data_IF_422733097833
#
_entry.id   IF_422733097833
#
_cell.length_a   1.000
_cell.length_b   1.000
_cell.length_c   1.000
_cell.angle_alpha   90.00
_cell.angle_beta   90.00
_cell.angle_gamma   90.00
#
_symmetry.space_group_name_H-M   'P 1'
#
loop_
_entity.id
_entity.type
_entity.pdbx_description
1 polymer ?
#
# COMPACT_ATOMS: atom_id res chain seq x y z
N UNK A 1 45.34 31.09 -9.13
CA UNK A 1 45.55 30.58 -7.22
C UNK A 1 44.29 30.12 -6.96
N UNK A 2 43.07 29.94 -7.71
CA UNK A 2 42.24 29.41 -6.58
C UNK A 2 41.75 27.94 -6.98
N UNK A 3 42.76 27.44 -8.04
CA UNK A 3 43.08 25.87 -8.50
C UNK A 3 43.71 25.14 -7.26
N UNK A 4 44.46 25.88 -6.38
CA UNK A 4 45.29 25.22 -5.20
C UNK A 4 44.89 25.02 -3.68
N UNK A 5 44.21 26.18 -3.76
CA UNK A 5 42.98 26.08 -2.68
C UNK A 5 42.38 25.02 -2.28
N UNK A 6 41.39 25.18 -3.64
CA UNK A 6 40.13 23.97 -4.23
C UNK A 6 40.78 22.60 -3.94
N UNK A 7 42.08 22.38 -3.99
CA UNK A 7 43.01 20.83 -3.99
C UNK A 7 43.04 20.94 -2.52
N UNK A 8 43.80 21.75 -1.73
CA UNK A 8 44.21 21.60 -0.45
C UNK A 8 42.69 21.55 0.15
N UNK A 9 41.33 22.18 0.08
CA UNK A 9 39.77 21.60 0.40
C UNK A 9 39.86 20.41 0.64
N UNK A 10 39.67 19.87 -0.96
CA UNK A 10 39.43 18.50 -1.00
C UNK A 10 40.35 17.62 -0.34
N UNK A 11 41.47 17.43 0.15
CA UNK A 11 42.69 16.82 0.81
C UNK A 11 42.04 16.53 2.24
N UNK A 12 41.91 18.49 2.74
CA UNK A 12 41.29 18.15 4.16
C UNK A 12 39.72 17.40 4.10
N UNK A 13 39.29 17.25 3.31
CA UNK A 13 37.82 16.89 3.27
C UNK A 13 38.13 15.18 3.05
N UNK A 14 38.65 14.87 2.91
CA UNK A 14 39.39 13.50 2.55
C UNK A 14 39.80 12.76 3.23
N UNK A 15 40.46 13.54 4.36
CA UNK A 15 41.24 13.07 5.96
C UNK A 15 40.37 12.75 6.65
N UNK A 16 39.47 13.91 6.50
CA UNK A 16 38.38 14.02 7.67
C UNK A 16 37.05 12.79 7.49
N UNK A 17 36.91 12.60 6.20
CA UNK A 17 36.00 11.55 5.84
C UNK A 17 36.89 10.38 6.14
N UNK A 18 37.78 10.42 5.62
CA UNK A 18 38.19 9.12 5.69
C UNK A 18 38.20 8.51 7.77
N UNK A 19 38.93 9.94 8.55
CA UNK A 19 39.24 9.87 9.95
C UNK A 19 37.63 9.43 10.25
N UNK A 20 36.19 9.78 9.77
CA UNK A 20 34.60 9.53 9.93
C UNK A 20 34.31 8.04 9.82
N UNK A 21 34.54 7.73 8.63
CA UNK A 21 34.61 6.24 8.42
C UNK A 21 35.65 5.43 9.46
N UNK A 22 36.68 5.54 9.45
CA UNK A 22 37.67 4.85 10.80
C UNK A 22 37.15 4.38 11.91
N UNK A 23 36.53 6.05 12.06
CA UNK A 23 36.01 6.12 13.85
C UNK A 23 34.65 5.07 13.70
N UNK A 24 33.82 4.92 12.72
CA UNK A 24 32.72 4.64 12.50
C UNK A 24 32.75 2.78 12.48
N UNK A 25 33.63 2.12 11.22
CA UNK A 25 33.99 0.99 10.98
C UNK A 25 34.76 0.20 13.10
N UNK A 26 35.41 1.34 14.13
CA UNK A 26 36.11 0.87 14.89
C UNK A 26 34.52 1.08 16.11
N UNK A 27 33.60 2.00 16.00
CA UNK A 27 32.42 2.38 16.86
C UNK A 27 31.51 -0.07 16.53
N UNK A 28 31.83 0.06 15.48
CA UNK A 28 30.56 -0.87 14.74
C UNK A 28 31.81 -2.18 15.20
N UNK A 29 32.93 -2.40 14.47
CA UNK A 29 33.45 -3.59 15.92
C UNK A 29 33.68 -3.71 17.38
N UNK A 30 33.65 -2.29 18.28
CA UNK A 30 33.45 -2.64 19.33
C UNK A 30 31.84 -2.96 19.82
N UNK A 31 31.06 -2.67 19.01
CA UNK A 31 29.84 -3.47 19.27
C UNK A 31 29.44 -5.44 18.37
N UNK A 32 30.22 -5.00 18.03
CA UNK A 32 30.04 -6.73 17.48
C UNK A 32 31.41 -7.68 17.62
N UNK A 33 32.27 -7.51 18.38
CA UNK A 33 33.76 -8.11 19.18
C UNK A 33 32.57 -8.58 20.75
N UNK A 34 32.51 -9.56 20.95
CA UNK A 34 31.87 -10.27 22.36
C UNK A 34 33.09 -9.68 23.41
N UNK A 35 32.86 -9.57 24.23
CA UNK A 35 33.91 -9.51 25.71
C UNK A 35 33.61 -10.79 26.34
N UNK A 36 32.69 -11.66 25.93
CA UNK A 36 32.54 -12.85 26.76
C UNK A 36 31.79 -13.92 25.76
N UNK A 37 32.38 -15.35 25.97
CA UNK A 37 31.80 -16.15 24.57
C UNK A 37 30.23 -16.13 24.49
N UNK A 38 29.60 -16.11 26.21
CA UNK A 38 28.26 -16.18 25.95
C UNK A 38 27.75 -14.64 25.75
N UNK A 39 27.54 -14.67 24.60
CA UNK A 39 26.91 -12.98 24.50
C UNK A 39 25.81 -13.25 23.36
N UNK A 40 25.39 -12.11 23.17
CA UNK A 40 24.36 -11.94 22.21
C UNK A 40 24.78 -11.52 20.85
N UNK A 41 25.92 -10.53 20.96
CA UNK A 41 26.93 -10.34 19.88
C UNK A 41 27.02 -11.97 18.84
N UNK A 42 27.61 -12.91 19.69
CA UNK A 42 27.96 -14.59 19.63
C UNK A 42 26.56 -14.74 18.03
N UNK A 43 25.46 -14.49 18.66
CA UNK A 43 24.25 -14.73 17.75
C UNK A 43 24.18 -13.48 16.57
N UNK A 44 24.51 -12.93 16.61
CA UNK A 44 24.79 -11.53 15.72
C UNK A 44 25.79 -11.77 14.43
N UNK A 45 26.92 -12.48 15.06
CA UNK A 45 28.04 -12.97 14.39
C UNK A 45 27.84 -13.82 13.83
N UNK A 46 27.36 -15.23 14.21
CA UNK A 46 26.67 -16.69 14.13
C UNK A 46 25.46 -16.38 12.77
N UNK A 47 24.56 -15.24 12.95
CA UNK A 47 23.98 -14.86 11.84
C UNK A 47 24.63 -14.04 10.66
N UNK A 48 25.75 -13.56 10.97
CA UNK A 48 26.65 -12.71 9.37
C UNK A 48 27.54 -13.98 8.91
N UNK A 49 28.14 -14.63 9.75
CA UNK A 49 28.44 -15.85 9.11
C UNK A 49 28.08 -16.75 8.55
N UNK A 50 26.58 -16.91 8.74
CA UNK A 50 25.80 -18.04 8.09
C UNK A 50 25.37 -16.99 6.73
N UNK A 51 25.11 -15.99 7.19
CA UNK A 51 24.83 -15.13 5.91
C UNK A 51 25.58 -15.20 5.00
N UNK A 52 27.23 -15.15 4.99
CA UNK A 52 28.33 -15.04 4.83
C UNK A 52 28.63 -16.46 3.52
N UNK A 53 28.57 -17.31 4.38
CA UNK A 53 28.23 -19.21 3.87
C UNK A 53 27.06 -19.50 3.12
N UNK A 54 26.23 -18.85 3.20
CA UNK A 54 25.05 -18.93 2.37
C UNK A 54 25.43 -18.31 0.46
N UNK A 55 26.03 -17.35 0.60
CA UNK A 55 26.78 -17.29 -0.74
C UNK A 55 27.43 -17.87 -1.50
N UNK A 56 28.35 -18.85 -0.40
CA UNK A 56 29.34 -19.85 -1.00
C UNK A 56 28.49 -21.00 -1.22
N UNK A 57 27.17 -21.32 -0.75
CA UNK A 57 26.38 -22.62 -0.79
C UNK A 57 25.14 -22.49 -1.84
N UNK A 58 24.83 -23.63 -2.36
CA UNK A 58 23.95 -23.54 -3.33
C UNK A 58 22.64 -24.88 -2.78
N UNK A 59 21.99 -24.52 -3.70
CA UNK A 59 20.30 -25.79 -3.46
C UNK A 59 19.85 -25.34 -1.85
N UNK A 60 19.67 -26.37 -1.26
CA UNK A 60 19.25 -26.76 -0.04
C UNK A 60 19.94 -26.22 1.39
N UNK A 61 21.72 -26.60 0.89
CA UNK A 61 22.28 -25.81 1.98
C UNK A 61 22.02 -24.25 2.05
N UNK A 62 22.18 -23.72 0.87
CA UNK A 62 22.07 -22.53 0.97
C UNK A 62 20.48 -22.00 1.82
N UNK A 63 19.55 -22.37 1.44
CA UNK A 63 18.09 -22.58 2.41
C UNK A 63 18.37 -22.43 3.61
N UNK A 64 18.84 -23.62 3.64
CA UNK A 64 19.30 -23.48 5.57
C UNK A 64 20.13 -22.73 6.30
N UNK A 65 21.39 -22.35 5.44
CA UNK A 65 22.12 -20.85 5.88
C UNK A 65 20.93 -19.95 6.11
N UNK A 66 20.40 -19.34 5.06
CA UNK A 66 19.55 -18.38 5.03
C UNK A 66 18.64 -18.32 6.17
N UNK A 67 17.77 -19.57 6.22
CA UNK A 67 17.06 -19.87 7.78
C UNK A 67 18.08 -19.50 9.40
N UNK A 68 19.08 -20.20 8.91
CA UNK A 68 19.71 -19.52 9.97
C UNK A 68 19.96 -18.53 10.42
N UNK A 69 20.42 -17.72 9.38
CA UNK A 69 20.77 -16.13 9.33
C UNK A 69 19.27 -15.64 10.11
N UNK A 70 17.91 -15.71 9.74
CA UNK A 70 17.07 -15.13 10.20
C UNK A 70 16.71 -15.55 11.95
N UNK A 71 16.96 -16.94 12.08
CA UNK A 71 16.79 -17.54 13.87
C UNK A 71 18.04 -16.95 14.18
N UNK A 72 19.08 -16.62 14.10
CA UNK A 72 20.19 -16.25 15.03
C UNK A 72 19.82 -14.84 14.89
N UNK A 73 19.89 -14.24 14.24
CA UNK A 73 19.08 -12.77 14.38
C UNK A 73 17.89 -12.41 15.57
N UNK A 74 16.76 -13.66 15.46
CA UNK A 74 15.67 -13.13 15.80
C UNK A 74 15.93 -13.57 17.22
N UNK A 75 17.14 -14.75 17.59
CA UNK A 75 17.36 -14.69 19.07
C UNK A 75 18.35 -13.60 19.59
N UNK A 76 18.87 -13.35 18.68
CA UNK A 76 20.30 -12.29 18.98
C UNK A 76 19.41 -11.04 19.55
N UNK A 77 18.73 -10.67 18.68
CA UNK A 77 17.53 -9.38 19.43
C UNK A 77 16.94 -9.47 20.54
N UNK A 78 16.11 -10.33 20.24
CA UNK A 78 15.71 -10.44 21.67
C UNK A 78 16.61 -11.02 22.64
N UNK A 79 17.65 -11.44 23.21
CA UNK A 79 18.73 -11.28 23.76
C UNK A 79 19.15 -9.74 24.06
N UNK A 80 19.61 -9.00 23.16
CA UNK A 80 20.46 -7.93 23.33
C UNK A 80 19.31 -6.92 23.85
N UNK A 81 18.09 -6.93 23.25
CA UNK A 81 17.19 -6.16 23.76
C UNK A 81 16.65 -6.66 25.41
N UNK A 82 16.08 -7.76 25.99
CA UNK A 82 15.81 -8.02 27.04
C UNK A 82 16.89 -7.68 28.04
N UNK A 83 18.43 -7.72 27.09
CA UNK A 83 19.59 -7.67 28.54
C UNK A 83 19.57 -6.26 28.43
N UNK A 84 19.63 -5.67 27.66
CA UNK A 84 19.41 -3.80 27.44
C UNK A 84 18.44 -3.09 28.74
N UNK A 85 18.30 -2.92 29.56
CA UNK A 85 16.87 -2.77 30.85
C UNK A 85 16.80 -1.41 30.46
N UNK A 86 17.20 -0.66 29.57
CA UNK A 86 16.71 0.31 29.11
C UNK A 86 15.62 0.41 27.87
N UNK A 87 14.51 -0.04 27.25
CA UNK A 87 14.15 -0.14 25.99
C UNK A 87 12.85 -0.15 26.80
N UNK A 88 12.15 0.80 27.38
CA UNK A 88 10.31 0.64 27.63
C UNK A 88 9.94 1.64 26.89
N UNK A 89 8.87 1.29 26.22
CA UNK A 89 7.33 2.18 25.96
C UNK A 89 6.90 2.76 27.11
N UNK A 90 6.39 2.64 28.28
CA UNK A 90 6.16 2.90 29.49
C UNK A 90 6.65 1.98 30.49
N UNK A 91 7.34 2.98 31.62
CA UNK A 91 7.73 2.57 32.63
C UNK A 91 7.65 3.66 33.83
N UNK A 92 6.52 2.93 34.69
CA UNK A 92 6.05 3.22 35.92
C UNK A 92 7.45 3.80 36.95
N UNK A 93 8.04 4.83 36.74
CA UNK A 93 8.98 5.13 37.91
C UNK A 93 8.65 4.87 39.32
N UNK A 94 7.37 5.51 40.15
CA UNK A 94 7.08 5.42 41.20
C UNK A 94 7.11 3.29 41.96
N UNK A 95 6.62 2.56 40.78
CA UNK A 95 6.81 0.97 41.49
C UNK A 95 7.81 0.29 41.82
N UNK A 96 7.64 -0.02 42.97
CA UNK A 96 8.83 -1.14 43.75
C UNK A 96 8.21 -2.46 44.00
N UNK A 97 9.13 -3.22 43.55
CA UNK A 97 10.12 -3.86 42.53
C UNK A 97 9.63 -2.95 40.97
N UNK A 98 10.92 -2.20 40.20
CA UNK A 98 10.76 -1.19 38.93
C UNK A 98 10.52 -2.61 37.78
N UNK A 99 9.17 -3.33 37.66
CA UNK A 99 8.59 -4.21 36.95
C UNK A 99 7.79 -4.00 36.20
N UNK A 100 7.06 -3.23 36.42
CA UNK A 100 5.48 -2.35 36.16
C UNK A 100 6.05 -1.11 34.58
N UNK A 101 5.89 -1.87 33.10
CA UNK A 101 5.77 -1.25 32.15
C UNK A 101 5.78 -1.83 30.77
N UNK A 102 5.45 -1.39 29.62
CA UNK A 102 5.35 -2.35 28.19
C UNK A 102 6.79 -2.01 28.04
N UNK A 103 6.85 -3.23 27.91
CA UNK A 103 8.44 -3.48 27.46
C UNK A 103 8.63 -3.75 25.85
N UNK A 104 9.85 -2.50 25.31
CA UNK A 104 9.48 -2.36 23.73
C UNK A 104 10.76 -3.73 23.21
N UNK A 105 11.22 -4.61 23.47
CA UNK A 105 11.41 -5.69 23.18
C UNK A 105 10.83 -6.53 22.75
N UNK A 106 9.51 -7.35 23.06
CA UNK A 106 9.08 -8.44 22.47
C UNK A 106 8.29 -7.52 21.27
N UNK A 107 7.97 -6.12 21.13
CA UNK A 107 7.52 -5.69 19.88
C UNK A 107 8.23 -5.30 18.59
N UNK A 108 10.07 -5.17 18.73
CA UNK A 108 10.82 -5.20 18.09
C UNK A 108 11.06 -6.95 17.57
N UNK A 109 11.04 -7.25 18.62
CA UNK A 109 11.72 -9.86 18.75
C UNK A 109 10.07 -9.81 17.43
N UNK A 110 8.93 -9.33 17.94
CA UNK A 110 7.55 -9.42 17.53
C UNK A 110 7.79 -9.02 15.64
N UNK A 111 8.43 -8.00 15.20
CA UNK A 111 7.98 -7.45 14.46
C UNK A 111 9.43 -7.67 13.34
N UNK A 112 10.28 -8.64 13.61
CA UNK A 112 11.31 -9.30 12.79
C UNK A 112 11.07 -10.76 12.62
N UNK A 113 10.38 -11.55 13.84
CA UNK A 113 9.73 -12.87 13.40
C UNK A 113 8.90 -12.51 12.72
N UNK A 114 7.84 -12.06 12.46
CA UNK A 114 6.33 -11.49 11.49
C UNK A 114 7.32 -11.60 10.02
N UNK A 115 8.39 -10.95 10.06
CA UNK A 115 8.58 -10.85 8.71
C UNK A 115 9.41 -12.12 8.12
N UNK A 116 9.73 -12.27 9.22
CA UNK A 116 10.62 -14.16 8.79
C UNK A 116 9.93 -14.62 8.33
N UNK A 117 8.73 -14.99 9.39
CA UNK A 117 7.40 -16.05 9.46
C UNK A 117 6.34 -16.00 7.89
N UNK A 118 6.16 -15.07 7.40
CA UNK A 118 5.36 -14.24 6.52
C UNK A 118 6.00 -13.70 5.20
N UNK A 119 7.24 -13.85 5.33
CA UNK A 119 7.94 -13.11 4.05
C UNK A 119 8.84 -13.97 3.75
N UNK A 120 10.01 -14.16 4.73
CA UNK A 120 11.75 -15.04 4.92
C UNK A 120 11.46 -16.60 4.55
N UNK A 121 10.07 -17.17 5.51
CA UNK A 121 10.54 -18.73 5.47
C UNK A 121 9.75 -18.71 4.54
N UNK A 122 8.67 -18.28 3.69
CA UNK A 122 7.76 -18.98 2.73
C UNK A 122 8.61 -18.18 1.52
N UNK A 123 9.10 -17.25 1.28
CA UNK A 123 10.51 -17.45 -0.05
C UNK A 123 11.43 -18.34 0.06
N UNK A 124 12.15 -19.02 1.47
CA UNK A 124 13.04 -19.74 1.57
C UNK A 124 12.23 -21.46 1.32
N UNK A 125 10.85 -21.77 1.03
CA UNK A 125 10.61 -23.55 1.83
C UNK A 125 9.32 -23.23 0.69
N UNK A 126 8.79 -22.38 -0.20
CA UNK A 126 7.91 -22.55 -1.37
C UNK A 126 8.82 -21.81 -2.59
N UNK A 127 9.68 -21.25 -2.28
CA UNK A 127 10.42 -20.27 -3.58
C UNK A 127 9.32 -19.08 -3.96
N UNK A 128 8.28 -18.59 -3.53
CA UNK A 128 7.71 -17.43 -3.86
C UNK A 128 7.50 -16.86 -2.80
N UNK A 129 7.47 -15.69 -2.87
CA UNK A 129 7.08 -14.44 -2.15
C UNK A 129 5.34 -14.19 -2.10
N UNK A 130 5.37 -14.50 -0.90
CA UNK A 130 3.61 -13.95 -1.21
C UNK A 130 3.08 -12.71 -1.37
N UNK A 131 2.34 -12.70 -2.01
CA UNK A 131 1.94 -11.04 -2.28
C UNK A 131 1.10 -10.73 -0.88
N UNK A 132 0.77 -11.30 -0.28
CA UNK A 132 0.26 -10.75 1.06
C UNK A 132 0.84 -10.75 1.96
N UNK A 133 1.98 -11.29 1.87
CA UNK A 133 3.28 -12.24 3.28
C UNK A 133 3.24 -10.46 4.02
N UNK A 134 4.01 -9.49 3.46
CA UNK A 134 4.19 -8.00 4.28
C UNK A 134 2.73 -7.94 4.60
N UNK A 135 1.37 -7.85 4.68
CA UNK A 135 0.28 -7.27 5.15
C UNK A 135 -0.22 -8.30 6.37
N UNK A 136 0.14 -9.90 6.13
CA UNK A 136 -0.41 -10.69 7.27
C UNK A 136 1.05 -10.63 8.22
N UNK A 137 2.15 -10.31 7.68
CA UNK A 137 3.84 -9.72 9.28
C UNK A 137 2.90 -8.77 10.03
N UNK A 138 2.40 -7.73 9.32
CA UNK A 138 1.91 -6.29 9.96
C UNK A 138 0.67 -6.59 10.86
N UNK A 139 -0.22 -7.58 10.47
CA UNK A 139 -1.76 -7.75 11.08
C UNK A 139 -1.08 -8.86 12.32
N UNK A 140 -0.14 -9.61 11.99
CA UNK A 140 -0.08 -10.77 12.69
C UNK A 140 1.17 -9.67 14.21
N UNK A 141 2.00 -8.81 13.58
CA UNK A 141 2.90 -8.38 14.53
C UNK A 141 2.49 -8.12 16.25
N UNK A 142 1.10 -7.35 16.29
CA UNK A 142 1.22 -6.85 17.76
C UNK A 142 0.54 -8.16 18.65
N UNK A 143 0.03 -9.14 18.16
CA UNK A 143 -0.17 -11.01 18.86
C UNK A 143 0.91 -11.09 18.91
N UNK A 144 1.52 -11.45 18.03
CA UNK A 144 2.83 -12.38 18.49
C UNK A 144 4.14 -11.54 19.00
N UNK A 145 3.94 -10.18 19.00
CA UNK A 145 4.53 -9.71 20.19
C UNK A 145 4.22 -9.59 21.49
N UNK A 146 2.70 -9.78 22.04
CA UNK A 146 1.98 -10.04 22.88
C UNK A 146 2.55 -11.45 23.71
N UNK A 147 2.41 -12.47 22.40
CA UNK A 147 2.90 -13.76 23.10
C UNK A 147 4.66 -13.87 23.70
N UNK A 148 4.81 -13.20 23.00
CA UNK A 148 6.49 -12.72 22.86
C UNK A 148 6.93 -12.24 24.88
N UNK A 149 6.28 -11.41 24.71
CA UNK A 149 6.00 -10.68 26.39
C UNK A 149 6.01 -11.74 27.51
N UNK A 150 4.80 -12.34 26.61
CA UNK A 150 4.10 -13.48 28.03
C UNK A 150 4.12 -14.11 28.35
N UNK A 151 5.25 -15.18 27.45
CA UNK A 151 6.27 -16.52 27.70
C UNK A 151 6.78 -16.24 28.84
N UNK A 152 7.57 -15.46 29.44
CA UNK A 152 8.36 -15.57 30.52
C UNK A 152 7.52 -15.44 32.32
N UNK A 153 6.61 -15.01 31.69
CA UNK A 153 5.16 -15.01 33.13
C UNK A 153 4.71 -16.78 33.12
N UNK A 154 5.01 -17.58 32.18
CA UNK A 154 4.08 -18.95 32.26
C UNK A 154 5.44 -19.64 32.28
N UNK A 155 6.70 -19.50 31.76
CA UNK A 155 7.84 -20.10 32.52
C UNK A 155 8.95 -19.55 32.94
N UNK A 156 9.36 -20.32 34.17
CA UNK A 156 10.29 -19.53 34.89
C UNK A 156 11.26 -20.98 34.94
N UNK A 157 12.65 -20.69 35.25
CA UNK A 157 13.99 -21.49 35.32
C UNK A 157 14.18 -21.25 36.86
N UNK A 158 13.63 -22.76 37.35
CA UNK A 158 13.98 -22.62 38.94
C UNK A 158 15.01 -24.14 39.06
N UNK A 159 16.00 -23.89 39.17
CA UNK A 159 16.77 -25.00 39.74
C UNK A 159 17.11 -25.15 38.20
N UNK A 160 17.36 -24.65 37.20
CA UNK A 160 18.11 -24.97 36.02
C UNK A 160 17.19 -26.09 34.93
N UNK A 161 15.76 -26.12 35.63
CA UNK A 161 14.44 -27.11 34.99
C UNK A 161 13.97 -25.59 35.04
N UNK A 162 12.83 -25.82 33.75
CA UNK A 162 11.67 -24.75 32.76
C UNK A 162 10.45 -25.39 33.24
N UNK A 163 9.94 -24.93 34.66
CA UNK A 163 8.97 -25.21 35.24
C UNK A 163 7.92 -24.21 34.71
N UNK A 164 6.71 -24.65 34.05
CA UNK A 164 5.42 -23.87 33.99
C UNK A 164 4.55 -23.68 34.62
N UNK A 165 5.32 -22.79 35.54
CA UNK A 165 4.09 -21.86 36.54
C UNK A 165 2.96 -20.77 35.89
N UNK A 166 1.50 -20.74 36.25
CA UNK A 166 0.37 -19.96 36.61
C UNK A 166 0.70 -18.84 36.74
N UNK A 167 0.60 -17.54 36.23
CA UNK A 167 0.57 -16.28 36.86
C UNK A 167 -0.18 -16.35 37.50
N UNK A 168 0.24 -15.08 38.87
CA UNK A 168 -0.65 -14.64 39.88
C UNK A 168 -1.96 -14.00 39.60
N UNK A 169 -2.85 -13.98 39.91
CA UNK A 169 -4.31 -13.01 39.33
C UNK A 169 -4.47 -11.86 39.01
N UNK A 170 -3.45 -10.93 39.27
CA UNK A 170 -3.24 -9.33 38.73
C UNK A 170 -2.51 -9.52 37.53
N UNK A 171 -1.23 -10.53 37.52
CA UNK A 171 -0.61 -10.46 36.01
C UNK A 171 -1.67 -10.96 34.80
N UNK A 172 -2.66 -12.02 35.55
CA UNK A 172 -3.37 -12.53 34.43
C UNK A 172 -4.32 -11.54 33.93
N UNK A 173 -4.87 -10.50 34.89
CA UNK A 173 -5.65 -9.19 34.02
C UNK A 173 -4.83 -8.58 33.41
N UNK A 174 -3.72 -8.09 33.40
CA UNK A 174 -2.84 -7.31 32.70
C UNK A 174 -2.34 -8.04 31.88
N UNK A 175 -2.24 -9.38 31.45
CA UNK A 175 -1.88 -9.90 30.49
C UNK A 175 -3.10 -9.94 29.21
N UNK A 176 -4.05 -10.38 29.80
CA UNK A 176 -5.29 -10.17 29.32
C UNK A 176 -6.25 -9.07 28.25
N UNK A 177 -5.40 -7.54 29.15
CA UNK A 177 -5.69 -6.53 29.25
C UNK A 177 -4.41 -6.30 27.67
N UNK A 178 -3.68 -6.34 28.33
CA UNK A 178 -2.44 -6.35 26.71
C UNK A 178 -2.93 -7.28 25.87
N UNK A 179 -3.61 -8.40 25.84
CA UNK A 179 -3.23 -9.05 24.58
C UNK A 179 -4.65 -8.46 23.53
N UNK A 180 -5.99 -8.16 24.69
CA UNK A 180 -6.88 -7.27 24.43
C UNK A 180 -6.47 -6.10 23.39
N UNK A 181 -5.44 -5.27 23.88
CA UNK A 181 -5.14 -4.24 23.32
C UNK A 181 -4.92 -4.40 21.84
N UNK A 182 -3.36 -5.48 21.85
CA UNK A 182 -3.01 -5.80 20.60
C UNK A 182 -3.75 -6.65 19.53
N UNK A 183 -4.52 -7.24 20.05
CA UNK A 183 -5.71 -7.70 19.30
C UNK A 183 -6.61 -6.20 18.72
N UNK A 184 -7.00 -5.21 19.40
CA UNK A 184 -7.89 -3.76 18.51
C UNK A 184 -6.73 -3.71 18.06
N UNK A 185 -5.43 -3.52 18.12
CA UNK A 185 -4.42 -3.16 17.28
C UNK A 185 -3.81 -3.69 15.90
N UNK A 186 -4.55 -5.19 15.68
CA UNK A 186 -4.38 -6.04 14.59
C UNK A 186 -5.46 -5.99 13.97
N UNK A 187 -6.75 -5.91 14.52
CA UNK A 187 -8.17 -5.41 13.92
C UNK A 187 -7.90 -3.83 13.55
N UNK A 188 -7.39 -2.76 13.46
CA UNK A 188 -6.95 -1.60 13.05
C UNK A 188 -6.23 -1.31 11.98
N UNK A 189 -4.92 -2.54 12.08
CA UNK A 189 -4.34 -2.86 10.79
C UNK A 189 -5.04 -3.70 10.07
N UNK A 190 -6.29 -4.50 9.94
CA UNK A 190 -6.43 -5.56 9.01
C UNK A 190 -7.55 -4.15 8.45
N UNK A 191 -8.30 -3.55 9.36
CA UNK A 191 -9.10 -2.35 9.01
C UNK A 191 -8.84 -1.56 7.57
N UNK A 192 -7.64 -1.10 8.33
CA UNK A 192 -6.41 -0.41 7.11
C UNK A 192 -5.85 -0.70 6.21
N UNK A 193 -6.13 -1.76 5.60
CA UNK A 193 -5.70 -2.66 4.41
C UNK A 193 -6.94 -3.62 3.69
N UNK A 194 -8.27 -3.57 4.61
CA UNK A 194 -9.35 -3.92 3.53
C UNK A 194 -9.72 -2.37 3.06
N UNK A 195 -9.44 -0.94 3.75
CA UNK A 195 -10.25 0.15 2.87
C UNK A 195 -9.25 0.32 2.00
N UNK A 196 -8.25 0.36 2.30
CA UNK A 196 -7.05 1.15 1.19
C UNK A 196 -7.32 -0.01 0.14
N UNK A 197 -7.76 -1.24 0.33
CA UNK A 197 -7.68 -2.36 -0.96
C UNK A 197 -9.24 -1.95 -1.61
N UNK A 198 -10.52 -1.80 -1.21
CA UNK A 198 -11.50 -0.82 -1.46
C UNK A 198 -11.13 0.36 -2.33
N UNK A 199 -10.56 1.26 -2.01
CA UNK A 199 -9.80 2.36 -2.40
C UNK A 199 -9.37 2.09 -3.53
N UNK A 200 -8.71 1.69 -3.58
CA UNK A 200 -7.47 0.25 -4.83
C UNK A 200 -8.87 -0.14 -6.10
N UNK A 201 -9.43 -0.99 -5.61
CA UNK A 201 -10.40 -1.58 -6.75
C UNK A 201 -11.66 -0.87 -6.78
N UNK A 202 -12.48 0.50 -6.03
CA UNK A 202 -13.54 1.21 -6.21
C UNK A 202 -12.74 3.10 -5.83
N UNK A 203 -11.57 3.18 -6.72
CA UNK A 203 -11.70 4.80 -6.95
C UNK A 203 -12.80 5.67 -6.91
N UNK A 204 -14.01 5.66 -7.50
CA UNK A 204 -15.55 6.39 -7.23
C UNK A 204 -15.76 6.25 -5.80
N UNK A 205 -15.61 5.23 -5.24
CA UNK A 205 -15.68 5.92 -3.48
C UNK A 205 -14.78 7.22 -3.20
N UNK A 206 -14.06 7.35 -3.48
CA UNK A 206 -13.16 8.64 -3.02
C UNK A 206 -13.98 10.20 -3.69
N UNK A 207 -14.67 9.77 -4.32
CA UNK A 207 -15.65 10.83 -5.29
C UNK A 207 -17.10 10.93 -4.36
N UNK A 208 -17.36 10.04 -3.41
CA UNK A 208 -18.56 9.75 -2.75
C UNK A 208 -18.35 10.53 -1.93
N UNK A 209 -19.93 10.71 -1.53
CA UNK A 209 -20.12 11.83 -0.20
C UNK A 209 -20.83 11.03 0.99
N UNK A 210 -19.84 10.89 1.84
CA UNK A 210 -19.85 10.70 3.27
C UNK A 210 -20.09 11.28 4.24
N UNK A 211 -20.89 12.58 4.17
CA UNK A 211 -21.12 13.42 5.02
C UNK A 211 -22.30 13.04 6.02
N UNK A 212 -22.77 11.68 5.78
CA UNK A 212 -23.97 10.78 6.76
C UNK A 212 -23.35 10.22 7.68
N UNK A 213 -21.80 9.49 7.25
CA UNK A 213 -21.23 8.63 8.26
C UNK A 213 -20.77 8.76 9.05
N UNK A 214 -21.18 7.85 9.96
CA UNK A 214 -20.48 7.81 11.25
C UNK A 214 -18.96 7.44 11.58
N UNK A 215 -18.39 7.34 10.36
CA UNK A 215 -17.11 6.84 10.73
C UNK A 215 -15.87 7.30 9.82
N UNK A 216 -16.27 7.85 8.18
CA UNK A 216 -15.81 8.90 7.80
C UNK A 216 -16.09 10.53 8.00
N UNK A 217 -14.99 10.98 8.29
CA UNK A 217 -14.68 12.51 8.55
C UNK A 217 -14.66 13.39 6.91
N UNK A 218 -14.73 14.27 6.34
CA UNK A 218 -14.07 14.82 5.08
C UNK A 218 -13.04 15.79 6.03
N UNK A 219 -11.86 15.53 5.61
CA UNK A 219 -10.88 16.41 6.73
C UNK A 219 -10.05 17.54 5.85
N UNK A 220 -10.62 17.77 4.67
CA UNK A 220 -10.14 18.91 3.82
C UNK A 220 -11.39 18.96 2.58
N UNK A 221 -11.35 20.28 1.74
CA UNK A 221 -12.26 19.89 0.80
C UNK A 221 -11.39 19.13 -0.30
N UNK A 222 -11.92 18.85 -0.76
CA UNK A 222 -11.45 17.17 -1.24
C UNK A 222 -11.19 18.29 -2.98
N UNK A 223 -9.90 18.29 -3.40
CA UNK A 223 -9.84 18.69 -4.91
C UNK A 223 -10.25 17.39 -5.53
N UNK A 224 -11.29 17.99 -6.54
CA UNK A 224 -12.39 17.23 -7.00
C UNK A 224 -11.68 16.06 -7.93
N UNK A 225 -11.88 14.84 -6.86
CA UNK A 225 -11.79 13.47 -7.58
C UNK A 225 -12.17 12.97 -8.07
N UNK A 226 -11.55 12.97 -9.94
CA UNK A 226 -12.57 12.19 -10.70
C UNK A 226 -12.82 11.09 -10.71
N UNK A 227 -14.26 10.66 -10.94
CA UNK A 227 -14.70 9.26 -11.05
C UNK A 227 -14.46 8.46 -11.91
N UNK A 228 -14.05 7.10 -11.22
CA UNK A 228 -14.17 6.36 -12.72
C UNK A 228 -14.67 6.48 -13.95
N UNK A 229 -16.05 6.81 -14.10
CA UNK A 229 -17.08 7.06 -14.54
C UNK A 229 -16.54 8.11 -16.08
N UNK A 230 -16.02 9.31 -14.95
CA UNK A 230 -15.03 10.33 -16.38
C UNK A 230 -13.84 9.76 -16.40
N UNK A 231 -13.47 8.93 -16.11
CA UNK A 231 -11.77 8.55 -16.70
C UNK A 231 -12.40 7.69 -17.90
N UNK A 232 -13.17 6.85 -17.73
CA UNK A 232 -13.74 6.29 -18.79
C UNK A 232 -14.12 7.39 -19.94
N UNK A 233 -15.08 7.99 -20.00
CA UNK A 233 -15.61 8.69 -20.87
C UNK A 233 -14.37 9.44 -21.67
N UNK A 234 -13.30 9.93 -20.76
CA UNK A 234 -12.06 10.61 -21.37
C UNK A 234 -11.31 9.81 -22.24
N UNK A 235 -10.93 8.14 -21.73
CA UNK A 235 -10.60 7.03 -22.32
C UNK A 235 -11.32 6.80 -23.42
N UNK A 236 -12.51 6.92 -23.82
CA UNK A 236 -13.16 6.72 -24.97
C UNK A 236 -12.54 8.03 -25.86
N UNK A 237 -12.38 9.04 -25.61
CA UNK A 237 -12.14 10.18 -26.57
C UNK A 237 -11.06 9.43 -28.29
N UNK A 238 -10.17 8.93 -27.64
CA UNK A 238 -9.04 8.94 -28.63
C UNK A 238 -9.53 7.04 -29.40
N UNK A 239 -10.44 5.96 -29.41
CA UNK A 239 -11.01 5.31 -29.81
C UNK A 239 -11.92 6.00 -31.00
N UNK A 240 -13.00 6.83 -30.22
CA UNK A 240 -13.83 7.30 -31.15
C UNK A 240 -13.13 8.59 -32.26
N UNK A 241 -12.32 8.93 -32.13
CA UNK A 241 -11.40 9.53 -33.17
C UNK A 241 -10.83 8.71 -34.09
N UNK A 242 -10.29 7.84 -33.48
CA UNK A 242 -9.70 6.66 -34.51
C UNK A 242 -10.73 6.08 -35.43
N UNK A 243 -12.08 5.85 -34.68
CA UNK A 243 -13.24 4.81 -35.55
C UNK A 243 -13.90 6.00 -36.26
N UNK A 244 -14.02 7.10 -36.21
CA UNK A 244 -14.76 8.12 -36.80
C UNK A 244 -13.94 9.41 -37.84
N UNK A 245 -12.99 9.38 -37.41
CA UNK A 245 -12.29 10.77 -37.91
C UNK A 245 -11.52 10.15 -39.53
N UNK A 246 -12.03 10.83 -40.34
CA UNK A 246 -12.08 10.92 -41.96
C UNK A 246 -12.62 9.86 -42.71
N UNK A 247 -13.76 9.33 -41.94
CA UNK A 247 -14.61 8.30 -42.76
C UNK A 247 -15.61 8.73 -43.31
N UNK A 248 -16.27 8.18 -44.16
CA UNK A 248 -17.54 8.67 -45.04
C UNK A 248 -18.40 9.14 -43.99
N UNK A 249 -19.03 10.57 -44.77
CA UNK A 249 -20.27 10.70 -43.87
C UNK A 249 -20.96 9.37 -43.71
N UNK A 250 -21.73 8.78 -44.44
CA UNK A 250 -22.58 7.28 -45.26
C UNK A 250 -22.43 6.55 -44.19
N UNK A 251 -21.26 6.14 -43.95
CA UNK A 251 -20.84 4.88 -42.97
C UNK A 251 -21.11 5.01 -41.79
N UNK A 252 -20.67 6.67 -41.45
CA UNK A 252 -20.97 7.44 -39.56
C UNK A 252 -22.03 7.02 -39.54
N UNK A 253 -23.38 7.77 -40.43
CA UNK A 253 -24.32 8.17 -40.13
C UNK A 253 -25.25 6.79 -39.88
N UNK A 254 -24.93 5.29 -40.68
CA UNK A 254 -25.48 3.84 -40.32
C UNK A 254 -24.88 3.51 -38.98
N UNK A 255 -23.78 3.94 -38.52
CA UNK A 255 -23.03 3.63 -37.42
C UNK A 255 -24.13 4.28 -35.96
N UNK A 256 -24.05 5.87 -36.43
CA UNK A 256 -25.13 6.22 -35.34
C UNK A 256 -26.62 5.85 -35.19
N UNK A 257 -27.33 4.53 -35.58
CA UNK A 257 -28.78 4.14 -36.27
C UNK A 257 -28.44 3.44 -34.53
N UNK A 258 -29.62 3.75 -33.49
CA UNK A 258 -29.29 3.33 -31.92
C UNK A 258 -28.96 1.73 -31.96
N UNK A 259 -29.64 0.78 -32.59
CA UNK A 259 -29.04 -0.24 -32.26
C UNK A 259 -27.66 -0.98 -32.78
N UNK A 260 -27.07 -0.36 -33.77
CA UNK A 260 -25.88 -0.35 -34.13
C UNK A 260 -24.46 0.54 -33.14
N UNK A 261 -25.45 1.81 -32.52
CA UNK A 261 -24.42 2.64 -31.56
C UNK A 261 -23.97 1.64 -30.55
N UNK A 262 -25.60 1.24 -30.01
CA UNK A 262 -25.35 0.89 -28.72
C UNK A 262 -23.70 -0.32 -28.29
N UNK A 263 -23.97 -1.28 -29.91
CA UNK A 263 -23.08 -2.29 -29.65
C UNK A 263 -21.43 -1.90 -30.11
N UNK A 264 -21.79 -0.96 -31.00
CA UNK A 264 -20.45 0.04 -31.51
C UNK A 264 -19.65 0.61 -29.73
N UNK A 265 -20.65 1.28 -29.24
CA UNK A 265 -20.16 2.03 -28.28
C UNK A 265 -19.69 1.02 -26.91
N UNK A 266 -20.41 -0.15 -26.72
CA UNK A 266 -19.48 -1.04 -25.31
C UNK A 266 -18.37 -1.40 -25.99
N UNK A 267 -18.37 -2.00 -27.61
CA UNK A 267 -16.90 -2.20 -27.80
C UNK A 267 -16.21 -1.55 -27.74
N UNK A 268 -16.30 0.57 -27.82
CA UNK A 268 -15.61 1.03 -27.33
C UNK A 268 -15.19 1.51 -26.16
N UNK A 269 -16.09 1.52 -25.45
CA UNK A 269 -16.20 1.50 -23.95
C UNK A 269 -15.22 0.65 -23.61
N UNK A 270 -15.23 -1.04 -23.74
CA UNK A 270 -14.63 -1.99 -23.26
C UNK A 270 -12.86 -1.92 -24.12
N UNK A 271 -12.91 -1.07 -25.12
CA UNK A 271 -11.10 -1.44 -25.29
C UNK A 271 -10.58 -0.01 -24.77
N UNK A 272 -11.97 0.79 -24.18
CA UNK A 272 -11.22 2.60 -23.49
C UNK A 272 -10.77 2.07 -21.84
N UNK A 273 -11.51 1.29 -21.48
CA UNK A 273 -10.86 0.40 -20.09
C UNK A 273 -10.00 -0.45 -20.49
N UNK A 274 -9.58 -1.39 -21.14
CA UNK A 274 -7.98 -1.84 -21.05
C UNK A 274 -7.15 -1.05 -21.58
N UNK A 275 -7.47 0.43 -22.29
CA UNK A 275 -6.11 1.70 -21.81
C UNK A 275 -5.99 2.04 -20.32
N UNK A 276 -6.74 1.63 -19.33
CA UNK A 276 -6.61 2.09 -17.82
C UNK A 276 -6.54 0.84 -17.66
N UNK A 277 -5.79 1.50 -15.93
CA UNK A 277 -5.00 0.52 -15.07
C UNK A 277 -6.83 -0.30 -14.30
N UNK A 278 -6.45 -1.65 -14.56
CA UNK A 278 -7.71 -2.63 -14.93
C UNK A 278 -8.25 -2.42 -12.83
N UNK A 279 -9.18 -2.14 -12.76
CA UNK A 279 -10.08 -2.36 -11.26
C UNK A 279 -11.49 -2.89 -11.35
N UNK A 280 -11.80 -3.31 -10.55
CA UNK A 280 -12.97 -4.47 -10.47
C UNK A 280 -14.33 -3.40 -10.55
N UNK A 281 -14.51 -2.13 -10.42
CA UNK A 281 -15.01 -1.15 -10.20
C UNK A 281 -15.64 -1.08 -12.00
N UNK A 282 -14.95 -1.28 -12.92
CA UNK A 282 -15.18 -1.59 -14.32
C UNK A 282 -16.50 -1.78 -14.45
N UNK A 283 -17.21 -3.36 -13.68
CA UNK A 283 -17.59 -3.98 -14.51
C UNK A 283 -19.07 -2.95 -13.42
N UNK A 284 -19.15 -2.15 -12.91
CA UNK A 284 -20.28 -1.61 -12.11
C UNK A 284 -20.83 -0.32 -13.14
N UNK A 285 -20.17 -0.04 -14.03
CA UNK A 285 -19.96 1.12 -14.93
C UNK A 285 -20.43 0.39 -16.67
N UNK A 286 -21.66 1.01 -16.75
CA UNK A 286 -21.91 0.95 -18.11
C UNK A 286 -21.97 2.41 -18.88
N UNK A 287 -21.77 2.43 -19.91
CA UNK A 287 -21.84 3.98 -21.10
C UNK A 287 -23.23 3.42 -21.67
N UNK A 288 -24.21 4.53 -22.02
CA UNK A 288 -25.01 5.00 -23.07
C UNK A 288 -24.58 5.97 -23.69
N UNK A 289 -25.62 6.11 -24.68
CA UNK A 289 -25.32 7.14 -25.35
C UNK A 289 -26.75 7.51 -26.05
N UNK A 290 -27.04 9.18 -26.45
CA UNK A 290 -27.81 9.63 -26.82
C UNK A 290 -27.19 10.51 -28.03
N UNK A 291 -27.91 10.57 -29.58
CA UNK A 291 -27.48 11.26 -30.91
C UNK A 291 -28.86 11.72 -31.47
N UNK A 292 -28.46 13.64 -30.68
CA UNK A 292 -29.63 14.04 -31.35
C UNK A 292 -28.86 14.79 -32.81
N UNK A 293 -29.89 14.85 -33.65
CA UNK A 293 -29.10 16.10 -35.09
C UNK A 293 -29.40 17.53 -34.42
N UNK A 294 -28.26 18.06 -34.58
CA UNK A 294 -27.59 19.37 -34.73
C UNK A 294 -27.41 19.97 -35.82
N UNK A 295 -27.90 21.02 -36.61
CA UNK A 295 -27.71 22.22 -37.54
C UNK A 295 -27.14 20.90 -38.63
N UNK A 296 -25.65 21.18 -39.00
CA UNK A 296 -25.19 20.03 -40.08
C UNK A 296 -24.80 18.76 -39.73
N UNK A 297 -24.68 17.86 -38.49
CA UNK A 297 -24.49 17.10 -38.09
C UNK A 297 -24.64 16.60 -36.92
N UNK A 298 -24.32 15.54 -36.14
CA UNK A 298 -24.68 14.79 -34.96
C UNK A 298 -23.97 15.14 -33.78
N UNK A 299 -24.68 15.42 -32.68
CA UNK A 299 -23.89 15.82 -31.58
C UNK A 299 -24.60 14.24 -30.27
N UNK A 300 -23.46 13.13 -29.99
CA UNK A 300 -23.64 12.21 -29.47
C UNK A 300 -23.17 12.85 -27.69
N UNK A 301 -24.21 12.52 -26.98
CA UNK A 301 -23.78 12.62 -25.61
C UNK A 301 -23.62 11.18 -25.17
N UNK A 302 -22.32 10.95 -24.30
CA UNK A 302 -21.69 10.02 -23.89
C UNK A 302 -22.59 10.35 -22.11
N UNK A 303 -22.81 8.86 -22.04
CA UNK A 303 -23.46 9.30 -20.31
C UNK A 303 -22.84 7.59 -19.59
N UNK A 304 -22.25 7.81 -18.39
CA UNK A 304 -21.20 6.85 -17.68
C UNK A 304 -22.41 6.77 -16.76
N UNK A 305 -23.32 5.70 -16.31
CA UNK A 305 -24.09 5.40 -15.35
C UNK A 305 -23.40 3.95 -14.73
N UNK A 306 -23.39 4.68 -12.79
CA UNK A 306 -22.94 3.47 -12.17
C UNK A 306 -24.40 3.01 -11.47
N UNK A 307 -24.02 1.50 -11.85
CA UNK A 307 -24.57 0.19 -11.20
C UNK A 307 -24.62 -0.52 -9.99
N UNK A 308 -23.61 0.43 -9.24
CA UNK A 308 -22.99 -0.28 -8.24
C UNK A 308 -23.77 0.34 -7.27
N UNK A 309 -23.36 0.14 -5.66
CA UNK A 309 -23.77 0.70 -4.01
C UNK A 309 -23.57 2.08 -4.82
N UNK A 310 -24.21 3.06 -3.84
CA UNK A 310 -24.25 4.53 -3.70
C UNK A 310 -24.90 4.39 -2.04
N UNK A 311 -23.50 5.33 -1.39
CA UNK A 311 -23.87 6.30 -0.74
C UNK A 311 -25.26 6.97 -0.31
N UNK A 312 -25.55 7.91 -1.23
CA UNK A 312 -27.02 8.34 -1.78
C UNK A 312 -27.89 7.50 -2.04
N UNK A 313 -29.12 7.09 -2.13
CA UNK A 313 -30.15 6.39 -3.57
C UNK A 313 -30.90 7.57 -4.24
N UNK A 314 -30.39 8.51 -3.85
CA UNK A 314 -31.62 9.60 -4.54
C UNK A 314 -30.78 10.53 -5.71
N UNK A 315 -29.54 10.56 -5.48
CA UNK A 315 -28.28 11.70 -6.71
C UNK A 315 -27.50 10.75 -7.81
N UNK A 316 -27.85 9.50 -7.58
CA UNK A 316 -26.84 9.36 -9.19
C UNK A 316 -27.11 9.60 -10.55
N UNK A 317 -26.82 11.01 -10.96
CA UNK A 317 -26.78 11.90 -12.10
C UNK A 317 -25.64 10.98 -12.73
N UNK A 318 -25.56 10.66 -14.02
CA UNK A 318 -24.83 10.34 -15.30
C UNK A 318 -23.58 11.33 -15.12
N UNK A 319 -22.43 11.05 -15.05
CA UNK A 319 -21.49 11.81 -15.71
C UNK A 319 -21.46 11.93 -17.20
N UNK A 320 -21.03 13.20 -18.04
CA UNK A 320 -22.17 13.10 -19.05
C UNK A 320 -20.76 13.93 -20.08
N UNK A 321 -20.57 13.18 -21.53
CA UNK A 321 -19.44 13.72 -22.00
C UNK A 321 -20.39 14.30 -23.59
N UNK A 322 -20.06 15.40 -23.86
CA UNK A 322 -20.97 15.33 -25.54
C UNK A 322 -19.83 15.77 -26.82
N UNK A 323 -19.88 14.80 -27.98
CA UNK A 323 -19.42 14.56 -28.82
C UNK A 323 -19.72 15.26 -30.28
N UNK A 324 -19.44 16.07 -30.98
CA UNK A 324 -20.43 16.80 -31.90
C UNK A 324 -19.41 16.37 -33.11
N UNK A 325 -20.18 15.42 -33.80
CA UNK A 325 -19.84 14.69 -35.18
C UNK A 325 -20.13 15.79 -36.64
N UNK A 326 -19.32 16.70 -36.99
CA UNK A 326 -20.09 17.27 -38.47
C UNK A 326 -18.99 16.91 -39.52
N UNK A 327 -19.66 16.76 -40.55
CA UNK A 327 -18.96 16.86 -42.28
C UNK A 327 -18.14 17.52 -42.61
N UNK A 328 -17.47 17.71 -43.05
CA UNK A 328 -16.32 17.98 -43.27
C UNK A 328 -16.25 18.09 -45.18
N UNK A 329 -16.65 18.87 -45.98
CA UNK A 329 -16.82 18.70 -47.35
C UNK A 329 -15.13 19.41 -48.01
N UNK A 330 -14.05 18.17 -47.98
CA UNK A 330 -12.91 18.71 -49.04
C UNK A 330 -13.24 19.17 -50.27
N UNK A 331 -13.95 18.32 -51.24
CA UNK A 331 -13.40 18.39 -52.52
C UNK A 331 -14.86 17.40 -53.55
N UNK A 332 -16.03 17.14 -52.88
CA UNK A 332 -17.56 16.03 -53.53
C UNK A 332 -17.74 14.83 -52.52
N UNK A 333 -17.17 14.46 -51.50
CA UNK A 333 -17.74 13.77 -50.74
C UNK A 333 -17.18 14.17 -49.48
N UNK A 334 -18.29 13.82 -48.54
CA UNK A 334 -18.09 14.47 -46.94
C UNK A 334 -17.51 13.55 -46.25
N UNK A 335 -16.01 14.11 -45.64
CA UNK A 335 -15.71 13.28 -44.50
C UNK A 335 -16.08 13.97 -43.35
N UNK A 336 -16.03 12.76 -42.14
CA UNK A 336 -16.36 13.49 -40.85
C UNK A 336 -14.69 14.01 -39.44
N UNK A 337 -15.55 14.81 -39.01
CA UNK A 337 -14.36 15.66 -37.84
C UNK A 337 -15.47 15.87 -36.15
N UNK A 338 -14.71 15.02 -35.80
CA UNK A 338 -15.09 14.51 -34.02
C UNK A 338 -14.34 15.79 -33.28
N UNK A 339 -15.13 16.64 -32.52
CA UNK A 339 -15.11 17.31 -31.68
C UNK A 339 -15.77 17.04 -30.34
N UNK A 340 -14.56 16.73 -29.12
CA UNK A 340 -15.70 16.38 -27.76
C UNK A 340 -15.30 17.61 -26.57
N UNK A 341 -16.62 18.11 -26.09
CA UNK A 341 -16.08 18.55 -24.68
C UNK A 341 -15.57 18.37 -23.75
N UNK A 342 -14.95 18.46 -22.63
CA UNK A 342 -14.82 18.10 -21.45
C UNK A 342 -15.91 17.38 -20.49
N UNK A 343 -15.78 16.70 -19.60
CA UNK A 343 -16.69 16.01 -18.87
C UNK A 343 -17.54 16.68 -18.01
N UNK A 344 -18.32 17.20 -18.36
CA UNK A 344 -19.63 17.90 -17.28
C UNK A 344 -19.69 16.67 -16.08
N UNK A 345 -19.91 17.11 -14.89
CA UNK A 345 -19.89 16.18 -13.90
C UNK A 345 -20.17 17.01 -12.43
N UNK A 346 -20.61 16.37 -11.26
CA UNK A 346 -20.95 16.98 -10.09
C UNK A 346 -19.68 18.24 -9.87
N UNK A 347 -18.75 18.25 -10.37
CA UNK A 347 -17.50 18.44 -10.37
C UNK A 347 -17.32 20.30 -10.38
N UNK A 348 -18.33 20.59 -11.26
CA UNK A 348 -18.05 21.75 -12.24
C UNK A 348 -19.44 22.78 -12.05
N UNK A 349 -20.44 21.73 -11.48
CA UNK A 349 -21.48 23.01 -10.71
C UNK A 349 -21.56 23.65 -9.57
N UNK A 350 -19.77 23.47 -8.73
CA UNK A 350 -20.05 24.11 -7.52
C UNK A 350 -19.30 25.19 -7.82
N UNK A 351 -19.76 26.57 -8.13
CA UNK A 351 -19.36 28.10 -8.20
C UNK A 351 -18.34 28.01 -6.66
N UNK A 352 -17.23 28.87 -7.10
CA UNK A 352 -16.03 28.73 -6.12
C UNK A 352 -16.78 30.11 -5.01
N UNK A 353 -17.27 29.19 -4.26
CA UNK A 353 -17.54 29.50 -2.62
C UNK A 353 -16.22 31.08 -2.63
N UNK A 354 -16.51 32.00 -2.82
CA UNK A 354 -15.23 32.73 -2.61
C UNK A 354 -15.53 32.95 -0.78
N UNK A 355 -14.50 32.79 -0.02
CA UNK A 355 -13.88 33.34 1.75
C UNK A 355 -13.32 34.22 1.53
#
# INVERSE_FOLDING_TARGET
>A
MPNFLRKILDFLLAIVLLKWIVNLIQAAISIFIPSTPFSYQTLFLLSLFSYFMSQLADGIIRKLLLSLVGIFLILGVYWATTANKELWIYRDQKSKPKKDGLPLSPWITGAILCAYLFVTLPMLLLDRIPELGGKAALVAWPIISVIIAAAPYFMKLEKDELRAKAPSPRMRQNLVILFGFNILVSCWFQFYFLIQNWLTQYPSLLADNFTQSAFVINVAPTQLRQTRGVAILEAMELPLKEQLDGKLWSEVEKLLLPEERDKWLTTVAEEAKTKLSPVKEDRLWTVKSNASSRDSGYNLELQAIWQGPHSQPETSYPEQKSCQITPVYPQTVATTSVKCEPVKGKAEDQDPIIF
#
